data_IF_200585409206
#
_entry.id   IF_200585409206
#
_cell.length_a   1.000
_cell.length_b   1.000
_cell.length_c   1.000
_cell.angle_alpha   90.00
_cell.angle_beta   90.00
_cell.angle_gamma   90.00
#
_symmetry.space_group_name_H-M   'P 1'
#
loop_
_entity.id
_entity.type
_entity.pdbx_description
1 polymer ?
#
# COMPACT_ATOMS: atom_id res chain seq x y z
N UNK A 1 -30.37 -111.03 87.10
CA UNK A 1 -31.82 -109.98 87.07
C UNK A 1 -31.41 -110.16 89.02
N UNK A 2 -30.61 -109.43 89.83
CA UNK A 2 -30.90 -109.05 90.85
C UNK A 2 -30.37 -107.62 91.17
N UNK A 3 -30.96 -106.61 91.75
CA UNK A 3 -30.54 -104.81 91.57
C UNK A 3 -29.33 -104.74 92.58
N UNK A 4 -28.15 -104.19 91.77
CA UNK A 4 -27.94 -102.58 91.35
C UNK A 4 -28.17 -101.36 92.77
N UNK A 5 -27.02 -101.29 93.15
CA UNK A 5 -25.77 -100.08 92.59
C UNK A 5 -26.31 -98.54 92.86
N UNK A 6 -25.56 -97.73 93.72
CA UNK A 6 -25.32 -96.22 93.88
C UNK A 6 -25.46 -95.65 95.06
N UNK A 7 -25.11 -95.37 95.99
CA UNK A 7 -25.05 -94.58 97.32
C UNK A 7 -23.73 -94.73 97.99
N UNK A 8 -22.34 -94.63 97.29
CA UNK A 8 -21.27 -94.47 97.58
C UNK A 8 -21.18 -93.26 98.16
N UNK A 9 -19.87 -92.74 98.61
CA UNK A 9 -19.27 -91.13 98.81
C UNK A 9 -19.64 -89.81 99.03
N UNK A 10 -20.42 -89.90 100.29
CA UNK A 10 -20.84 -88.38 100.75
C UNK A 10 -20.07 -89.08 102.36
N UNK A 11 -18.88 -88.29 102.57
CA UNK A 11 -18.56 -87.52 103.50
C UNK A 11 -17.68 -88.61 104.68
N UNK A 12 -16.83 -89.50 104.44
CA UNK A 12 -15.19 -89.50 104.68
C UNK A 12 -14.44 -88.20 105.01
N UNK A 13 -14.95 -87.42 104.38
CA UNK A 13 -14.12 -86.21 104.29
C UNK A 13 -14.38 -84.95 105.23
N UNK A 14 -15.22 -85.11 106.24
CA UNK A 14 -15.14 -83.86 107.66
C UNK A 14 -14.66 -84.23 108.68
N UNK A 15 -13.74 -85.74 108.82
CA UNK A 15 -13.32 -85.96 110.33
C UNK A 15 -11.58 -85.39 110.36
N UNK A 16 -11.05 -84.89 109.05
CA UNK A 16 -9.81 -84.54 109.19
C UNK A 16 -9.40 -83.02 109.45
N UNK A 17 -10.33 -81.98 109.83
CA UNK A 17 -9.67 -81.10 109.95
C UNK A 17 -9.88 -80.81 111.74
N UNK A 18 -9.62 -81.99 112.51
CA UNK A 18 -9.10 -81.84 114.11
C UNK A 18 -7.70 -82.13 114.25
N UNK A 19 -7.38 -82.38 113.49
CA UNK A 19 -5.85 -82.82 114.03
C UNK A 19 -4.57 -81.67 113.35
N UNK A 20 -4.63 -80.09 112.94
CA UNK A 20 -3.24 -80.10 113.24
C UNK A 20 -3.63 -78.17 113.60
N UNK A 21 -3.12 -77.75 114.87
CA UNK A 21 -2.20 -78.09 115.61
C UNK A 21 -1.94 -76.03 115.72
N UNK A 22 -2.55 -75.67 117.05
CA UNK A 22 -2.69 -74.93 117.86
C UNK A 22 -1.85 -75.48 119.24
N UNK A 23 -0.91 -75.56 119.43
CA UNK A 23 -0.45 -76.22 120.60
C UNK A 23 1.13 -75.65 121.10
N UNK A 24 1.30 -74.66 121.69
CA UNK A 24 2.25 -74.04 122.84
C UNK A 24 3.62 -73.64 122.22
N UNK A 25 4.86 -73.07 122.92
CA UNK A 25 4.51 -72.45 123.80
C UNK A 25 5.76 -72.68 124.83
N UNK A 26 6.39 -71.52 125.26
CA UNK A 26 7.54 -71.02 126.32
C UNK A 26 9.16 -71.74 126.67
N UNK A 27 10.01 -70.58 126.86
CA UNK A 27 11.13 -70.62 128.02
C UNK A 27 12.13 -71.58 127.88
N UNK A 28 13.31 -70.44 127.64
CA UNK A 28 14.69 -70.59 128.57
C UNK A 28 15.39 -71.59 128.07
N UNK A 29 16.91 -71.63 127.28
CA UNK A 29 18.77 -71.61 127.44
C UNK A 29 18.92 -72.41 128.68
N UNK A 30 20.44 -72.68 128.32
CA UNK A 30 21.06 -72.56 127.23
C UNK A 30 21.70 -74.34 126.52
N UNK A 31 22.27 -74.13 125.61
CA UNK A 31 24.08 -74.43 125.16
C UNK A 31 24.19 -75.02 123.66
N UNK A 32 25.16 -74.57 123.20
CA UNK A 32 25.55 -75.02 121.81
C UNK A 32 25.22 -75.15 120.05
N UNK A 33 25.67 -74.12 119.99
CA UNK A 33 26.19 -73.68 118.30
C UNK A 33 25.78 -75.12 117.38
N UNK A 34 25.45 -73.99 116.00
CA UNK A 34 25.34 -73.96 114.78
C UNK A 34 24.74 -73.33 113.80
N UNK A 35 25.29 -72.21 113.05
CA UNK A 35 24.83 -71.31 111.34
C UNK A 35 23.49 -71.52 110.92
N UNK A 36 23.19 -70.36 110.21
CA UNK A 36 22.58 -69.54 109.11
C UNK A 36 20.87 -69.77 108.82
N UNK A 37 20.34 -68.57 108.43
CA UNK A 37 19.35 -68.54 107.85
C UNK A 37 17.87 -67.19 107.87
N UNK A 38 18.02 -66.31 107.90
CA UNK A 38 17.14 -65.04 107.37
C UNK A 38 15.58 -65.07 107.99
N UNK A 39 14.97 -63.91 107.90
CA UNK A 39 13.72 -63.20 107.83
C UNK A 39 13.94 -62.05 106.83
N UNK A 40 12.92 -61.81 106.04
CA UNK A 40 12.78 -61.01 105.08
C UNK A 40 12.74 -59.68 105.09
N UNK A 41 13.32 -58.68 104.17
CA UNK A 41 13.02 -57.05 103.90
C UNK A 41 12.85 -56.62 102.46
N UNK A 42 11.94 -55.86 102.24
CA UNK A 42 11.70 -55.28 101.16
C UNK A 42 12.54 -54.99 100.47
N UNK A 43 12.45 -55.10 98.77
CA UNK A 43 13.25 -54.69 97.46
C UNK A 43 13.22 -52.82 97.21
N UNK A 44 14.11 -52.15 97.46
CA UNK A 44 14.36 -50.81 97.23
C UNK A 44 15.12 -50.59 95.91
N UNK A 45 14.37 -49.95 95.01
CA UNK A 45 15.04 -49.84 93.56
C UNK A 45 15.37 -47.81 93.62
N UNK A 46 16.65 -47.90 93.75
CA UNK A 46 17.05 -46.19 93.62
C UNK A 46 16.62 -45.92 92.20
N UNK A 47 15.90 -45.09 92.04
CA UNK A 47 14.73 -43.78 91.29
C UNK A 47 15.82 -43.23 91.19
N UNK A 48 16.72 -43.06 89.62
CA UNK A 48 17.60 -41.81 89.35
C UNK A 48 16.61 -41.10 88.44
N UNK A 49 16.47 -39.38 88.94
CA UNK A 49 15.64 -38.69 87.98
C UNK A 49 17.04 -37.67 87.03
N UNK A 50 15.94 -38.56 85.59
CA UNK A 50 16.55 -38.07 84.30
C UNK A 50 15.74 -37.19 84.41
N UNK A 51 16.15 -35.55 84.04
CA UNK A 51 15.48 -34.40 83.27
C UNK A 51 15.26 -35.39 81.70
N UNK A 52 13.58 -34.98 81.64
CA UNK A 52 13.58 -35.15 79.93
C UNK A 52 14.23 -34.10 79.25
N UNK A 53 14.44 -34.41 78.34
CA UNK A 53 15.39 -33.54 77.28
C UNK A 53 13.88 -32.89 76.75
N UNK A 54 13.79 -31.54 76.83
CA UNK A 54 12.93 -30.65 76.64
C UNK A 54 13.20 -30.18 74.96
N UNK A 55 13.50 -31.70 74.31
CA UNK A 55 13.09 -31.25 72.79
C UNK A 55 11.93 -32.73 72.69
N UNK A 56 10.70 -31.98 72.06
CA UNK A 56 9.64 -32.88 71.80
C UNK A 56 9.80 -32.77 69.90
N UNK A 57 10.19 -33.69 69.23
CA UNK A 57 10.34 -34.05 67.78
C UNK A 57 8.91 -34.44 67.75
N UNK A 58 7.95 -33.32 66.98
CA UNK A 58 6.81 -33.23 66.47
C UNK A 58 7.20 -33.44 64.88
N UNK A 59 6.38 -34.85 64.55
CA UNK A 59 6.55 -34.81 62.83
C UNK A 59 5.37 -33.90 62.40
N UNK A 60 5.61 -32.92 61.50
CA UNK A 60 4.64 -31.74 60.71
C UNK A 60 5.08 -32.15 59.28
N UNK A 61 4.36 -31.87 58.23
CA UNK A 61 4.69 -31.64 56.74
C UNK A 61 4.19 -29.92 56.75
N UNK A 62 5.39 -29.72 55.79
CA UNK A 62 5.29 -28.40 55.51
C UNK A 62 4.93 -28.20 54.00
N UNK A 63 3.57 -27.03 53.69
CA UNK A 63 3.02 -27.24 52.37
C UNK A 63 3.34 -25.84 51.79
N UNK A 64 2.99 -25.74 50.66
CA UNK A 64 3.36 -24.36 50.07
C UNK A 64 1.90 -23.82 50.14
N UNK A 65 1.78 -22.59 50.66
CA UNK A 65 0.68 -21.64 50.50
C UNK A 65 -0.07 -21.11 49.47
N UNK A 66 1.23 -21.17 47.97
CA UNK A 66 0.99 -20.71 46.62
C UNK A 66 1.75 -21.67 45.62
N UNK A 67 1.20 -21.91 44.53
CA UNK A 67 1.93 -22.47 43.91
C UNK A 67 1.35 -21.89 42.21
N UNK A 68 2.66 -21.92 41.52
CA UNK A 68 2.51 -21.29 39.50
C UNK A 68 3.26 -22.64 39.30
N UNK A 69 2.61 -22.67 38.73
CA UNK A 69 4.01 -23.54 37.10
C UNK A 69 3.99 -22.75 36.20
N UNK A 70 5.81 -22.99 35.82
CA UNK A 70 6.64 -22.70 35.50
C UNK A 70 6.90 -23.10 34.36
N UNK A 71 6.11 -22.48 32.92
CA UNK A 71 6.50 -23.30 31.81
C UNK A 71 7.34 -22.33 30.46
N UNK A 72 7.80 -22.45 30.00
CA UNK A 72 7.96 -22.14 28.36
C UNK A 72 7.00 -21.85 27.49
N UNK A 73 6.74 -20.37 27.01
CA UNK A 73 6.20 -20.27 25.63
C UNK A 73 6.16 -20.58 24.67
N UNK A 74 7.29 -21.21 24.16
CA UNK A 74 7.76 -21.94 22.62
C UNK A 74 8.52 -23.33 23.21
N UNK A 75 8.24 -24.24 22.36
CA UNK A 75 8.99 -25.21 22.78
C UNK A 75 10.57 -25.35 22.32
N UNK A 76 11.77 -25.44 23.33
CA UNK A 76 12.75 -25.14 23.12
C UNK A 76 13.66 -26.36 24.08
N UNK A 77 15.10 -26.58 23.70
CA UNK A 77 16.04 -27.16 24.86
C UNK A 77 16.45 -26.37 25.46
N UNK A 78 16.28 -26.86 26.58
CA UNK A 78 17.31 -26.08 27.64
C UNK A 78 18.68 -25.87 27.82
N UNK A 79 19.48 -24.65 27.51
CA UNK A 79 20.68 -24.27 27.48
C UNK A 79 21.06 -24.39 29.09
N UNK A 80 20.67 -23.78 29.80
CA UNK A 80 20.90 -23.92 31.31
C UNK A 80 20.04 -23.71 32.36
N UNK A 81 20.36 -23.98 33.57
CA UNK A 81 19.31 -23.64 34.62
C UNK A 81 20.14 -22.80 35.61
N UNK A 82 19.44 -21.83 35.61
CA UNK A 82 19.82 -20.74 36.42
C UNK A 82 20.38 -20.71 37.67
N UNK A 83 19.15 -21.72 38.58
CA UNK A 83 18.58 -21.83 39.93
C UNK A 83 18.84 -22.99 40.29
N UNK A 84 19.12 -23.07 41.81
CA UNK A 84 19.18 -24.27 42.29
C UNK A 84 17.82 -24.76 43.08
N UNK A 85 17.52 -25.90 43.58
CA UNK A 85 16.84 -26.48 44.76
C UNK A 85 16.63 -25.60 46.06
N UNK A 86 15.21 -24.73 46.52
CA UNK A 86 15.35 -24.07 47.52
C UNK A 86 15.83 -22.36 47.32
N UNK A 87 16.44 -22.03 46.75
CA UNK A 87 16.74 -20.76 45.94
C UNK A 87 15.75 -20.05 46.22
N UNK A 88 16.03 -18.32 46.85
CA UNK A 88 14.88 -17.66 46.66
C UNK A 88 15.23 -16.12 45.55
N UNK A 89 14.45 -16.31 44.14
CA UNK A 89 14.17 -15.60 43.50
C UNK A 89 13.71 -14.28 43.66
N UNK A 90 13.93 -13.66 42.90
CA UNK A 90 12.83 -12.69 42.51
C UNK A 90 11.93 -12.01 41.27
N UNK A 91 11.09 -11.63 41.37
CA UNK A 91 10.22 -11.28 39.98
C UNK A 91 11.49 -10.60 39.13
N UNK A 92 11.56 -11.57 37.64
CA UNK A 92 12.14 -10.77 36.97
C UNK A 92 13.70 -11.59 36.36
N UNK A 93 13.96 -12.39 37.35
CA UNK A 93 14.97 -13.22 37.68
C UNK A 93 14.57 -14.20 36.81
N UNK A 94 15.79 -14.22 35.76
CA UNK A 94 15.87 -15.63 34.85
C UNK A 94 16.21 -16.77 35.51
N UNK A 95 15.26 -17.65 34.86
CA UNK A 95 15.59 -19.15 35.75
C UNK A 95 15.76 -20.17 35.40
N UNK A 96 15.68 -20.45 34.12
CA UNK A 96 16.67 -20.89 32.63
C UNK A 96 16.82 -20.25 31.61
N UNK A 97 17.76 -20.92 30.92
CA UNK A 97 18.21 -20.31 29.49
C UNK A 97 17.39 -21.50 28.77
N UNK A 98 17.08 -20.77 27.49
CA UNK A 98 16.81 -21.38 26.43
C UNK A 98 17.26 -21.95 24.94
N UNK A 99 17.37 -22.61 24.38
CA UNK A 99 18.47 -22.15 22.77
C UNK A 99 17.04 -21.72 21.60
N UNK A 100 17.75 -21.02 21.03
CA UNK A 100 16.45 -19.88 20.44
C UNK A 100 16.78 -20.13 18.94
N UNK A 101 18.20 -21.10 18.42
CA UNK A 101 18.46 -20.92 17.63
C UNK A 101 17.66 -20.53 15.97
N UNK A 102 16.71 -21.75 16.35
CA UNK A 102 15.93 -21.89 15.42
C UNK A 102 15.17 -20.58 15.07
N UNK A 103 14.66 -20.20 16.15
CA UNK A 103 13.87 -18.90 16.21
C UNK A 103 15.20 -17.40 15.41
N UNK A 104 16.08 -17.72 15.95
CA UNK A 104 17.29 -16.81 15.18
C UNK A 104 16.96 -16.74 13.99
N UNK A 105 17.35 -17.97 13.32
CA UNK A 105 17.92 -18.10 12.13
C UNK A 105 16.31 -17.74 11.15
N UNK A 106 15.52 -17.98 11.70
CA UNK A 106 13.96 -17.71 11.27
C UNK A 106 13.94 -15.86 10.82
N UNK A 107 14.66 -15.13 12.14
CA UNK A 107 14.56 -13.88 12.34
C UNK A 107 15.47 -13.46 11.17
N UNK A 108 16.53 -13.94 11.16
CA UNK A 108 17.75 -13.61 10.23
C UNK A 108 16.97 -13.65 8.62
N UNK A 109 16.21 -15.17 8.55
CA UNK A 109 15.68 -15.19 7.13
C UNK A 109 14.57 -14.07 6.99
N UNK A 110 13.91 -13.57 7.81
CA UNK A 110 12.68 -12.50 7.70
C UNK A 110 13.26 -11.53 7.60
N UNK A 111 14.19 -10.99 7.90
CA UNK A 111 14.99 -9.49 7.94
C UNK A 111 15.63 -9.54 6.57
N UNK A 112 16.37 -10.72 5.95
CA UNK A 112 16.58 -10.70 4.85
C UNK A 112 15.88 -10.82 3.34
N UNK A 113 14.60 -10.90 4.05
CA UNK A 113 13.22 -11.06 3.15
C UNK A 113 12.63 -9.61 3.24
N UNK A 114 12.99 -8.91 4.14
CA UNK A 114 12.50 -7.61 4.24
C UNK A 114 14.02 -6.82 3.51
N UNK A 115 14.96 -6.91 3.53
CA UNK A 115 15.86 -6.41 2.94
C UNK A 115 15.96 -6.27 1.26
N UNK A 116 16.07 -7.66 0.91
CA UNK A 116 15.47 -8.05 -0.18
C UNK A 116 14.19 -6.90 -1.20
N UNK A 117 12.73 -7.26 -0.20
CA UNK A 117 11.89 -6.36 -0.89
C UNK A 117 11.63 -5.03 -0.68
N UNK A 118 12.68 -4.60 -0.05
CA UNK A 118 12.80 -3.29 0.16
C UNK A 118 13.72 -2.95 -0.88
N UNK A 119 14.73 -3.50 -1.36
CA UNK A 119 15.75 -3.09 -2.16
C UNK A 119 14.66 -3.61 -3.86
N UNK A 120 14.18 -4.01 -4.23
CA UNK A 120 13.30 -3.90 -4.73
C UNK A 120 12.03 -3.06 -5.25
N UNK A 121 11.69 -2.53 -4.00
CA UNK A 121 10.56 -1.39 -3.94
C UNK A 121 11.37 0.01 -4.22
N UNK A 122 12.98 -0.10 -3.56
CA UNK A 122 13.68 1.26 -4.29
C UNK A 122 13.81 1.28 -5.88
N UNK A 123 13.95 0.26 -6.56
CA UNK A 123 14.12 0.12 -7.78
C UNK A 123 13.16 0.12 -8.77
N UNK A 124 12.01 -0.15 -7.82
CA UNK A 124 11.02 0.05 -8.67
C UNK A 124 10.62 1.36 -8.53
N UNK A 125 10.80 2.27 -7.39
CA UNK A 125 10.69 4.03 -7.11
C UNK A 125 11.83 4.66 -8.56
N UNK A 126 13.03 4.09 -8.29
CA UNK A 126 13.86 4.71 -9.05
C UNK A 126 13.42 4.64 -10.80
N UNK A 127 12.73 3.35 -10.69
CA UNK A 127 12.27 3.48 -12.38
C UNK A 127 11.15 4.20 -12.85
N UNK A 128 10.47 4.01 -11.68
CA UNK A 128 9.06 4.97 -11.95
C UNK A 128 10.04 6.38 -12.22
N UNK A 129 10.51 6.79 -11.77
CA UNK A 129 11.21 8.32 -11.40
C UNK A 129 11.78 8.74 -12.89
N UNK A 130 12.56 7.22 -12.85
CA UNK A 130 13.38 7.66 -14.63
C UNK A 130 12.24 7.31 -15.78
N UNK A 131 11.12 6.93 -15.90
CA UNK A 131 10.00 6.77 -16.34
C UNK A 131 9.43 7.88 -16.48
N UNK A 132 8.88 8.62 -15.23
CA UNK A 132 8.70 10.16 -15.16
C UNK A 132 9.38 11.26 -15.90
N UNK A 133 10.64 10.89 -15.94
CA UNK A 133 11.77 12.19 -16.48
C UNK A 133 11.08 11.73 -18.29
N UNK A 134 11.28 10.57 -18.60
CA UNK A 134 11.01 10.29 -20.04
C UNK A 134 9.71 10.88 -20.19
N UNK A 135 9.04 10.50 -19.92
CA UNK A 135 7.74 11.08 -20.30
C UNK A 135 7.30 12.48 -20.36
N UNK A 136 8.38 13.39 -19.50
CA UNK A 136 8.17 14.36 -19.42
C UNK A 136 8.94 15.46 -20.41
N UNK A 137 10.08 14.26 -20.98
CA UNK A 137 10.59 14.69 -21.93
C UNK A 137 9.75 14.57 -23.27
N UNK A 138 9.07 13.68 -23.14
CA UNK A 138 8.58 13.35 -24.63
C UNK A 138 7.00 14.43 -24.82
N UNK A 139 6.46 14.72 -23.97
CA UNK A 139 5.67 15.95 -23.49
C UNK A 139 6.19 17.47 -24.19
N UNK A 140 7.46 17.49 -23.69
CA UNK A 140 8.25 18.68 -24.16
C UNK A 140 8.32 18.75 -25.58
N UNK A 141 8.58 17.66 -26.03
CA UNK A 141 9.53 17.49 -27.47
C UNK A 141 8.03 17.75 -28.44
N UNK A 142 6.71 17.09 -28.08
CA UNK A 142 5.53 16.98 -28.30
C UNK A 142 5.16 18.65 -28.12
N UNK A 143 5.35 19.35 -26.86
CA UNK A 143 4.86 20.68 -27.19
C UNK A 143 5.30 21.64 -28.23
N UNK A 144 7.06 20.88 -28.35
CA UNK A 144 7.84 22.23 -29.21
C UNK A 144 7.81 21.72 -30.57
N UNK A 145 7.13 20.60 -31.20
CA UNK A 145 6.63 20.51 -32.51
C UNK A 145 5.27 21.18 -32.69
N UNK A 146 4.82 21.07 -31.63
CA UNK A 146 2.87 21.99 -31.89
C UNK A 146 3.51 23.14 -32.03
N UNK A 147 4.14 24.29 -30.97
CA UNK A 147 4.44 25.31 -31.44
C UNK A 147 4.90 25.48 -32.81
N UNK A 148 5.95 24.64 -33.07
CA UNK A 148 6.42 24.68 -34.66
C UNK A 148 5.40 25.00 -35.66
N UNK A 149 4.84 23.73 -35.52
CA UNK A 149 3.39 23.21 -36.51
C UNK A 149 2.55 24.73 -36.55
N UNK A 150 2.18 25.27 -34.65
CA UNK A 150 1.18 26.75 -35.40
C UNK A 150 2.06 27.73 -36.08
N UNK A 151 3.12 27.98 -35.80
CA UNK A 151 3.88 28.57 -36.36
C UNK A 151 4.02 28.53 -37.61
N UNK A 152 4.24 27.57 -38.41
CA UNK A 152 4.57 27.70 -39.78
C UNK A 152 2.48 27.52 -40.13
N UNK A 153 1.29 27.03 -39.64
CA UNK A 153 0.33 27.88 -39.96
C UNK A 153 0.03 29.17 -40.18
N UNK A 154 0.48 30.18 -39.10
CA UNK A 154 0.50 31.09 -38.96
C UNK A 154 1.51 31.83 -40.09
N UNK A 155 2.53 31.63 -39.96
CA UNK A 155 3.32 31.63 -41.77
C UNK A 155 2.32 31.63 -42.73
N UNK A 156 1.89 30.35 -42.98
CA UNK A 156 1.12 30.01 -43.96
C UNK A 156 -0.38 30.89 -44.24
N UNK A 157 -0.81 31.06 -43.42
CA UNK A 157 -1.83 32.21 -43.11
C UNK A 157 -1.61 33.62 -43.44
N UNK A 158 -0.75 34.16 -42.89
CA UNK A 158 -0.18 35.37 -43.49
C UNK A 158 0.21 35.62 -45.00
N UNK A 159 1.01 34.32 -45.62
CA UNK A 159 1.26 34.44 -46.59
C UNK A 159 -0.06 34.50 -47.87
N UNK A 160 -0.77 34.23 -47.55
CA UNK A 160 -2.18 33.39 -47.69
C UNK A 160 -3.06 34.86 -47.85
N UNK A 161 -3.11 35.60 -46.84
CA UNK A 161 -3.29 36.70 -46.77
C UNK A 161 -2.65 38.16 -47.54
N UNK A 162 -0.92 37.92 -47.70
CA UNK A 162 -0.78 38.84 -48.73
C UNK A 162 -0.85 38.47 -50.28
N UNK A 163 -1.08 37.41 -50.31
CA UNK A 163 -1.15 36.98 -52.23
C UNK A 163 -3.08 37.21 -52.02
N UNK A 164 -3.70 37.33 -51.41
CA UNK A 164 -4.94 37.57 -51.46
C UNK A 164 -5.22 38.78 -51.50
N UNK A 165 -4.34 39.96 -51.07
CA UNK A 165 -4.71 41.22 -50.87
C UNK A 165 -4.31 41.65 -52.73
N UNK A 166 -3.10 41.13 -52.77
CA UNK A 166 -2.47 41.35 -53.71
C UNK A 166 -3.42 41.01 -54.94
N UNK A 167 -4.13 40.19 -55.22
CA UNK A 167 -5.25 39.37 -55.99
C UNK A 167 -6.03 40.36 -56.28
N UNK A 168 -6.54 40.97 -54.73
CA UNK A 168 -7.89 42.14 -55.15
C UNK A 168 -7.10 43.36 -55.75
N UNK A 169 -6.46 43.55 -55.25
CA UNK A 169 -5.06 44.73 -55.90
C UNK A 169 -5.49 45.12 -57.34
N UNK A 170 -5.05 43.26 -58.09
CA UNK A 170 -4.38 43.27 -59.49
C UNK A 170 -6.13 43.42 -59.81
N UNK A 171 -7.23 42.46 -59.20
CA UNK A 171 -8.61 42.63 -59.88
C UNK A 171 -8.63 44.40 -60.02
N UNK A 172 -8.34 45.02 -58.96
CA UNK A 172 -8.99 46.43 -58.96
C UNK A 172 -8.41 47.08 -59.92
N UNK A 173 -7.10 46.85 -60.63
CA UNK A 173 -6.28 47.58 -61.70
C UNK A 173 -6.84 47.32 -62.64
N UNK A 174 -6.59 46.00 -62.68
CA UNK A 174 -8.07 45.49 -64.14
C UNK A 174 -8.93 45.97 -64.20
N UNK A 175 -9.81 45.94 -63.31
CA UNK A 175 -11.21 46.45 -63.53
C UNK A 175 -10.74 48.14 -64.27
N UNK A 176 -10.08 48.68 -63.05
CA UNK A 176 -10.27 50.21 -63.76
C UNK A 176 -9.51 50.62 -65.04
N UNK A 177 -8.65 49.35 -66.03
CA UNK A 177 -8.05 49.80 -67.17
C UNK A 177 -9.28 49.02 -68.40
N UNK A 178 -10.16 48.33 -67.58
CA UNK A 178 -11.64 47.51 -68.10
C UNK A 178 -12.56 49.37 -68.35
N UNK A 179 -12.52 49.82 -66.98
CA UNK A 179 -13.54 51.15 -67.27
C UNK A 179 -13.25 52.54 -68.43
N UNK A 180 -11.85 52.28 -68.20
CA UNK A 180 -11.17 53.42 -69.35
C UNK A 180 -11.28 53.09 -70.66
N UNK A 181 -10.96 51.99 -70.69
CA UNK A 181 -11.56 51.58 -72.07
C UNK A 181 -12.87 51.21 -72.57
N UNK A 182 -13.18 51.24 -71.75
CA UNK A 182 -15.12 51.60 -71.73
C UNK A 182 -15.42 52.62 -72.42
N UNK A 183 -15.15 53.63 -71.48
CA UNK A 183 -15.00 55.33 -71.57
C UNK A 183 -14.71 55.71 -72.93
N UNK A 184 -13.67 54.89 -73.71
CA UNK A 184 -12.25 55.41 -74.97
C UNK A 184 -13.58 54.51 -76.15
N UNK A 185 -14.32 53.36 -75.82
CA UNK A 185 -15.00 53.12 -76.73
C UNK A 185 -16.45 54.19 -77.12
N UNK A 186 -16.92 54.19 -75.71
CA UNK A 186 -17.98 55.19 -76.11
C UNK A 186 -17.44 56.66 -76.62
N UNK A 187 -16.99 56.85 -76.35
CA UNK A 187 -16.19 58.55 -76.70
C UNK A 187 -15.82 58.13 -78.44
N UNK A 188 -15.67 57.35 -78.65
CA UNK A 188 -15.30 56.66 -80.29
C UNK A 188 -16.90 56.82 -80.74
N UNK A 189 -17.80 55.66 -80.36
CA UNK A 189 -18.59 55.45 -80.73
C UNK A 189 -19.64 56.95 -80.55
N UNK A 190 -19.30 58.24 -80.01
CA UNK A 190 -20.18 59.27 -80.06
C UNK A 190 -19.40 60.06 -81.37
N UNK A 191 -18.02 59.87 -81.70
CA UNK A 191 -17.58 60.64 -82.90
C UNK A 191 -18.19 59.42 -83.77
N UNK A 192 -18.37 58.65 -83.89
CA UNK A 192 -18.43 58.09 -84.63
C UNK A 192 -20.08 58.34 -85.30
N UNK A 193 -21.03 58.89 -84.53
CA UNK A 193 -22.30 58.84 -84.64
C UNK A 193 -22.27 60.09 -85.24
N UNK A 194 -21.73 61.16 -85.02
CA UNK A 194 -21.38 62.89 -85.34
C UNK A 194 -20.51 62.57 -86.83
N UNK A 195 -20.18 61.78 -87.07
CA UNK A 195 -19.25 61.57 -88.18
C UNK A 195 -20.56 60.72 -89.08
N UNK A 196 -21.10 60.33 -89.09
CA UNK A 196 -22.35 59.56 -89.07
C UNK A 196 -23.66 60.38 -89.84
N UNK A 197 -23.94 61.32 -88.91
CA UNK A 197 -25.13 62.40 -89.47
C UNK A 197 -24.92 63.56 -90.15
N UNK A 198 -22.88 63.79 -90.34
CA UNK A 198 -22.85 64.85 -90.72
C UNK A 198 -22.78 64.23 -92.41
N UNK A 199 -22.30 62.68 -92.56
CA UNK A 199 -22.21 62.65 -93.83
C UNK A 199 -23.59 61.86 -94.42
N UNK A 200 -24.63 61.77 -93.63
CA UNK A 200 -26.28 62.16 -94.05
C UNK A 200 -26.68 62.69 -94.69
N UNK A 201 -26.42 63.92 -93.49
CA UNK A 201 -26.69 65.70 -94.15
C UNK A 201 -26.00 66.41 -95.15
N UNK A 202 -24.92 65.90 -95.68
CA UNK A 202 -24.24 66.04 -96.57
C UNK A 202 -24.60 65.35 -98.39
N UNK A 203 -25.02 63.92 -97.89
CA UNK A 203 -25.44 63.20 -99.09
C UNK A 203 -26.65 63.63 -99.43
N UNK A 204 -27.97 63.83 -98.15
CA UNK A 204 -29.09 64.17 -98.75
C UNK A 204 -29.33 65.92 -99.25
N UNK A 205 -28.12 66.52 -99.18
CA UNK A 205 -27.82 67.68 -99.91
C UNK A 205 -27.01 67.96 -101.16
N UNK A 206 -26.32 66.84 -101.53
CA UNK A 206 -25.61 66.55 -102.49
C UNK A 206 -26.70 65.92 -103.69
N UNK A 207 -27.22 65.22 -103.52
CA UNK A 207 -28.74 64.93 -103.98
C UNK A 207 -29.40 65.59 -104.84
N UNK A 208 -29.70 66.59 -103.85
CA UNK A 208 -30.47 68.01 -104.17
C UNK A 208 -29.65 69.03 -105.00
N UNK A 209 -28.24 68.86 -105.34
CA UNK A 209 -27.52 69.68 -106.02
C UNK A 209 -26.54 71.21 -104.85
N UNK A 210 -26.78 70.77 -104.03
CA UNK A 210 -26.32 71.64 -102.55
C UNK A 210 -24.97 71.52 -102.12
N UNK A 211 -24.35 70.49 -102.64
CA UNK A 211 -22.93 71.01 -102.31
C UNK A 211 -22.32 69.89 -103.22
N UNK A 212 -20.46 70.08 -103.69
CA UNK A 212 -19.71 69.80 -104.75
C UNK A 212 -19.81 68.20 -104.13
N UNK A 213 -19.34 67.36 -105.27
CA UNK A 213 -19.06 65.56 -104.72
C UNK A 213 -17.64 65.95 -103.83
N UNK A 214 -17.00 66.37 -103.89
CA UNK A 214 -15.43 66.53 -103.33
C UNK A 214 -16.17 66.44 -101.73
N UNK A 215 -17.03 67.44 -101.45
CA UNK A 215 -17.00 67.45 -99.83
C UNK A 215 -18.08 66.61 -99.33
N UNK A 216 -18.86 65.66 -100.17
CA UNK A 216 -19.62 64.56 -99.78
C UNK A 216 -18.39 63.44 -99.52
N UNK A 217 -17.11 62.81 -100.61
CA UNK A 217 -16.16 62.48 -100.55
C UNK A 217 -15.62 62.21 -99.42
N UNK A 218 -14.90 64.04 -98.94
CA UNK A 218 -14.30 64.35 -97.96
C UNK A 218 -14.71 63.66 -96.72
N UNK A 219 -16.35 63.96 -96.59
CA UNK A 219 -17.40 63.17 -95.20
C UNK A 219 -17.30 62.04 -95.24
N UNK A 220 -17.32 60.82 -96.40
CA UNK A 220 -17.07 59.73 -96.28
C UNK A 220 -15.76 59.51 -96.13
N UNK A 221 -14.66 59.83 -96.18
CA UNK A 221 -13.40 59.43 -95.58
C UNK A 221 -13.14 60.19 -94.28
N UNK A 222 -14.26 61.02 -93.66
CA UNK A 222 -14.03 61.44 -92.05
C UNK A 222 -14.98 60.39 -91.29
N UNK A 223 -15.63 59.98 -92.25
CA UNK A 223 -16.86 58.61 -91.57
C UNK A 223 -16.19 57.23 -91.03
N UNK A 224 -15.36 56.67 -92.61
CA UNK A 224 -14.47 55.72 -92.22
C UNK A 224 -13.13 55.77 -91.26
N UNK A 225 -12.92 56.84 -91.80
CA UNK A 225 -12.02 57.27 -89.80
C UNK A 225 -12.91 56.89 -88.55
N UNK A 226 -13.62 57.43 -88.36
CA UNK A 226 -14.37 57.12 -87.52
C UNK A 226 -14.42 56.01 -86.90
N UNK A 227 -15.04 55.22 -88.11
CA UNK A 227 -14.89 53.72 -88.12
C UNK A 227 -14.29 53.14 -87.72
N UNK A 228 -13.17 52.72 -88.11
CA UNK A 228 -11.52 52.53 -87.98
C UNK A 228 -11.41 53.22 -86.30
N UNK A 229 -11.35 54.07 -85.65
CA UNK A 229 -10.98 54.54 -84.38
C UNK A 229 -12.47 53.97 -83.59
N UNK A 230 -13.57 53.33 -84.13
CA UNK A 230 -14.21 52.82 -83.06
C UNK A 230 -13.82 50.97 -82.95
N UNK A 231 -13.30 50.29 -84.37
CA UNK A 231 -13.08 49.51 -83.91
C UNK A 231 -11.43 49.49 -83.41
N UNK A 232 -10.86 50.58 -83.41
CA UNK A 232 -9.38 50.59 -82.34
C UNK A 232 -9.99 50.46 -80.98
N UNK A 233 -10.98 50.79 -80.66
CA UNK A 233 -11.46 51.32 -78.84
C UNK A 233 -12.04 49.81 -78.83
N UNK A 234 -12.86 49.40 -79.31
CA UNK A 234 -13.36 48.33 -79.11
C UNK A 234 -12.82 46.52 -78.79
N UNK A 235 -11.42 46.69 -79.83
CA UNK A 235 -10.25 45.51 -79.54
C UNK A 235 -9.55 46.32 -78.56
N UNK A 236 -9.36 47.51 -78.17
CA UNK A 236 -8.40 47.96 -76.92
C UNK A 236 -9.33 47.43 -75.64
N UNK A 237 -10.59 47.40 -75.38
CA UNK A 237 -11.55 47.12 -74.45
C UNK A 237 -11.46 45.35 -74.03
N UNK A 238 -11.56 44.72 -75.48
CA UNK A 238 -11.68 43.41 -75.33
C UNK A 238 -10.27 42.90 -75.47
N UNK A 239 -8.86 43.92 -75.13
CA UNK A 239 -8.10 43.36 -74.54
C UNK A 239 -7.53 43.44 -73.62
N UNK A 240 -8.80 44.54 -72.83
CA UNK A 240 -8.27 44.76 -71.17
C UNK A 240 -9.34 44.06 -70.46
N UNK A 241 -10.23 42.97 -71.16
CA UNK A 241 -11.38 42.32 -70.52
C UNK A 241 -10.58 41.25 -70.42
N UNK A 242 -9.48 40.72 -71.52
CA UNK A 242 -8.75 39.14 -71.42
C UNK A 242 -7.47 38.77 -70.53
#
# INVERSE_FOLDING_TARGET
MTRTLSIAFLAVILLASAFYYLRSGRAATPSGERVETTLPLVTVATAKLETPADQVTLAGTVQAGSQAAVGAKVPARITAILVREGERVVAGQPLARLDLGDLDAQIAAAEAGLRGAQALARKAEDGRLARRSELDAQVAQAEASLALARSKLTQAELGQKLTRSAAVSDRERARSGVAMAKAALEQAEIGLAQAQDAYARLKRLHEKGGVAKVDLDGAEAQLRLARAQRETAAAGLEQARA
#
